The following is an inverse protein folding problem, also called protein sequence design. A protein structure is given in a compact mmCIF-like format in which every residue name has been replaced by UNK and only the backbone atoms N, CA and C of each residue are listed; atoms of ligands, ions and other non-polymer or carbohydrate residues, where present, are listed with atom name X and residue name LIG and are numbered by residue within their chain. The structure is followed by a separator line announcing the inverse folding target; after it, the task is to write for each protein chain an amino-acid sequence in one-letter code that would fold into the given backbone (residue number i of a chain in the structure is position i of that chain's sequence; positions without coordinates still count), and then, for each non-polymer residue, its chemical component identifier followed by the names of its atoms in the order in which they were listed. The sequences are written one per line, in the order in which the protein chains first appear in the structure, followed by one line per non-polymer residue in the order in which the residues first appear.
data_IF_231369335686
#
_entry.id   IF_231369335686
#
_cell.length_a   1.000
_cell.length_b   1.000
_cell.length_c   1.000
_cell.angle_alpha   90.00
_cell.angle_beta   90.00
_cell.angle_gamma   90.00
#
_symmetry.space_group_name_H-M   'P 1'
#
loop_
_entity.id
_entity.type
_entity.pdbx_description
1 polymer ?
#
# COMPACT_ATOMS: atom_id res chain seq x y z
N UNK A 1 -8.63 21.39 10.09
CA UNK A 1 -9.41 20.34 10.95
C UNK A 1 -10.41 21.08 10.70
N UNK A 2 -11.73 20.72 11.59
CA UNK A 2 -13.11 21.54 11.32
C UNK A 2 -13.04 22.45 12.11
N UNK A 3 -13.37 23.69 11.32
CA UNK A 3 -13.33 25.12 12.34
C UNK A 3 -15.00 25.12 13.04
N UNK A 4 -15.89 24.05 12.90
CA UNK A 4 -17.22 24.23 13.20
C UNK A 4 -17.08 24.22 14.51
N UNK A 5 -18.12 25.18 15.66
CA UNK A 5 -18.12 25.47 16.87
C UNK A 5 -18.15 24.33 17.76
N UNK A 6 -19.06 23.42 17.29
CA UNK A 6 -19.16 21.78 17.74
C UNK A 6 -18.20 21.09 17.83
N UNK A 7 -17.43 21.12 16.13
CA UNK A 7 -16.05 20.51 16.68
C UNK A 7 -14.96 20.63 17.65
N UNK A 8 -15.12 22.27 18.68
CA UNK A 8 -14.29 21.89 19.29
C UNK A 8 -14.98 21.54 20.95
N UNK A 9 -15.89 21.43 20.92
CA UNK A 9 -16.88 20.34 21.75
C UNK A 9 -16.48 19.21 22.14
N UNK A 10 -16.51 18.89 20.76
CA UNK A 10 -16.19 17.25 20.55
C UNK A 10 -14.74 17.25 20.83
N UNK A 11 -13.75 17.81 20.59
CA UNK A 11 -12.20 17.97 20.88
C UNK A 11 -12.24 17.83 22.21
N UNK A 12 -12.79 18.70 23.78
CA UNK A 12 -13.11 19.03 24.87
C UNK A 12 -12.90 17.32 25.26
N UNK A 13 -13.72 16.67 24.60
CA UNK A 13 -14.45 15.17 25.61
C UNK A 13 -13.57 14.20 24.52
N UNK A 14 -12.83 14.62 23.85
CA UNK A 14 -11.81 13.35 23.44
C UNK A 14 -10.87 12.97 24.35
N UNK A 15 -10.81 11.58 24.80
CA UNK A 15 -10.16 11.04 26.00
C UNK A 15 -8.82 10.24 25.03
N UNK A 16 -8.96 9.86 24.11
CA UNK A 16 -7.99 9.14 23.23
C UNK A 16 -7.84 8.68 21.58
N UNK A 17 -7.16 8.52 21.15
CA UNK A 17 -7.44 8.23 19.82
C UNK A 17 -6.87 6.73 19.41
N UNK A 18 -7.72 6.06 18.91
CA UNK A 18 -7.33 4.59 18.85
C UNK A 18 -6.76 4.33 17.78
N UNK A 19 -5.84 3.75 17.52
CA UNK A 19 -4.69 3.57 16.24
C UNK A 19 -4.29 2.03 16.20
N UNK A 20 -4.35 1.85 14.89
CA UNK A 20 -3.99 0.01 15.09
C UNK A 20 -2.47 -0.35 15.35
N UNK A 21 -1.44 0.67 14.96
CA UNK A 21 -0.31 0.65 15.00
C UNK A 21 0.23 2.54 16.21
N UNK A 22 -0.16 2.41 17.41
CA UNK A 22 0.43 3.39 18.39
C UNK A 22 1.39 3.85 18.37
N UNK A 23 2.55 2.69 18.47
CA UNK A 23 3.93 3.26 18.43
C UNK A 23 4.33 3.91 16.99
N UNK A 24 3.21 3.99 15.96
CA UNK A 24 3.71 4.31 14.84
C UNK A 24 3.10 5.50 14.39
N UNK A 25 2.52 6.25 15.69
CA UNK A 25 1.49 7.65 15.11
C UNK A 25 2.58 9.25 15.42
N UNK A 26 2.34 9.64 14.41
CA UNK A 26 3.21 10.41 14.76
C UNK A 26 2.53 12.17 14.98
N UNK A 27 1.73 12.39 16.06
CA UNK A 27 0.51 13.20 16.13
C UNK A 27 1.64 14.11 16.84
N UNK A 28 1.33 15.67 16.99
CA UNK A 28 1.61 16.32 17.63
C UNK A 28 0.41 16.83 18.74
N UNK A 29 -0.53 16.56 19.25
CA UNK A 29 -1.45 16.68 20.57
C UNK A 29 -0.83 16.09 21.57
N UNK A 30 -1.52 16.15 22.85
CA UNK A 30 -1.34 15.36 23.81
C UNK A 30 -2.05 14.41 24.30
N UNK A 31 -3.32 14.10 22.99
CA UNK A 31 -4.04 12.94 23.44
C UNK A 31 -3.72 11.81 23.49
N UNK A 32 -3.41 10.51 24.20
CA UNK A 32 -2.69 9.36 24.25
C UNK A 32 -3.35 8.63 23.23
N UNK A 33 -2.80 8.14 22.54
CA UNK A 33 -2.48 6.98 21.77
C UNK A 33 -3.00 5.13 22.24
N UNK A 34 -4.22 4.59 21.93
CA UNK A 34 -4.37 3.39 22.89
C UNK A 34 -4.51 2.75 21.64
N UNK A 35 -4.25 1.20 21.45
CA UNK A 35 -4.53 0.35 20.47
C UNK A 35 -6.00 0.08 20.00
N UNK A 36 -6.03 0.08 18.57
CA UNK A 36 -7.50 -0.31 17.83
C UNK A 36 -7.11 -1.99 17.53
N UNK A 37 -8.13 -2.65 17.65
CA UNK A 37 -7.99 -4.11 17.80
C UNK A 37 -7.78 -4.49 16.10
N UNK A 38 -7.05 -5.10 15.15
CA UNK A 38 -6.87 -5.41 14.24
C UNK A 38 -8.01 -6.17 13.48
N UNK A 39 -8.88 -5.85 12.18
CA UNK A 39 -9.63 -6.72 11.78
C UNK A 39 -9.17 -8.25 12.17
N UNK A 40 -9.92 -9.04 12.02
CA UNK A 40 -9.70 -10.31 11.91
C UNK A 40 -10.74 -11.12 10.38
N UNK A 41 -9.55 -11.63 9.96
CA UNK A 41 -9.85 -12.61 8.64
C UNK A 41 -10.98 -13.29 8.96
N UNK A 42 -10.79 -14.37 10.56
CA UNK A 42 -11.72 -15.07 10.72
C UNK A 42 -13.07 -14.57 11.00
N UNK A 43 -13.49 -12.74 10.79
CA UNK A 43 -14.91 -12.68 10.92
C UNK A 43 -15.64 -12.48 9.67
N UNK A 44 -16.51 -13.89 9.37
CA UNK A 44 -17.09 -14.00 8.43
C UNK A 44 -18.37 -13.31 8.11
N UNK A 45 -19.09 -12.77 9.44
CA UNK A 45 -19.76 -11.56 9.15
C UNK A 45 -19.81 -10.50 8.47
N UNK A 46 -18.97 -9.71 9.22
CA UNK A 46 -17.85 -8.37 8.40
C UNK A 46 -17.45 -9.08 6.99
N UNK A 47 -16.73 -10.04 6.47
CA UNK A 47 -16.24 -10.49 5.33
C UNK A 47 -17.54 -10.56 4.45
N UNK A 48 -18.50 -11.17 4.75
CA UNK A 48 -19.96 -11.36 3.93
C UNK A 48 -20.51 -10.15 3.65
N UNK A 49 -20.37 -8.98 4.61
CA UNK A 49 -21.33 -7.73 4.42
C UNK A 49 -20.30 -6.86 3.70
N UNK A 50 -19.23 -6.52 3.42
CA UNK A 50 -18.31 -6.32 2.71
C UNK A 50 -18.27 -6.61 1.49
N UNK A 51 -17.79 -7.91 1.06
CA UNK A 51 -18.58 -8.37 -0.17
C UNK A 51 -19.68 -8.53 -0.85
N UNK A 52 -20.39 -7.88 -0.23
CA UNK A 52 -22.17 -7.61 -0.52
C UNK A 52 -21.90 -6.32 -0.89
N UNK A 53 -21.18 -5.44 0.03
CA UNK A 53 -21.31 -3.98 -0.31
C UNK A 53 -20.15 -3.85 -1.67
N UNK A 54 -19.29 -4.41 -1.84
CA UNK A 54 -18.33 -4.07 -3.22
C UNK A 54 -18.36 -5.02 -3.98
N UNK A 55 -19.39 -5.78 -3.86
CA UNK A 55 -19.61 -7.04 -4.82
C UNK A 55 -18.93 -7.65 -4.84
N UNK A 56 -17.71 -8.60 -4.06
CA UNK A 56 -16.52 -9.05 -4.46
C UNK A 56 -16.79 -9.93 -5.52
N UNK A 57 -15.65 -9.99 -6.29
CA UNK A 57 -15.44 -11.42 -7.27
C UNK A 57 -13.89 -11.17 -7.01
N UNK A 58 -13.55 -12.60 -7.34
CA UNK A 58 -12.34 -13.28 -7.08
C UNK A 58 -11.29 -12.52 -9.01
N UNK A 59 -10.87 -12.09 -9.03
CA UNK A 59 -9.74 -12.19 -10.09
C UNK A 59 -9.86 -13.02 -11.17
N UNK A 60 -10.30 -12.85 -12.22
CA UNK A 60 -9.98 -14.26 -12.97
C UNK A 60 -8.45 -14.80 -13.36
N UNK A 61 -7.04 -13.23 -13.28
CA UNK A 61 -5.92 -13.29 -13.08
C UNK A 61 -5.44 -12.63 -11.76
N UNK A 62 -4.10 -12.88 -11.28
CA UNK A 62 -3.36 -11.94 -10.87
C UNK A 62 -2.06 -12.09 -10.40
N UNK A 63 -0.74 -11.23 -11.07
CA UNK A 63 0.11 -11.32 -11.47
C UNK A 63 1.04 -11.80 -10.39
N UNK A 64 1.86 -12.61 -10.30
CA UNK A 64 2.65 -12.37 -8.95
C UNK A 64 3.19 -11.45 -8.37
N UNK A 65 3.47 -10.46 -8.94
CA UNK A 65 3.82 -9.20 -8.70
C UNK A 65 2.83 -8.18 -9.01
N UNK A 66 2.34 -7.52 -7.75
CA UNK A 66 0.97 -6.64 -7.98
C UNK A 66 1.66 -4.96 -7.91
N UNK A 67 1.56 -4.11 -8.92
CA UNK A 67 2.05 -2.59 -8.56
C UNK A 67 0.50 -2.06 -7.62
N UNK A 68 0.03 -1.35 -7.20
CA UNK A 68 -0.75 -0.39 -6.59
C UNK A 68 -0.08 1.07 -6.63
N UNK A 69 -0.65 1.31 -7.95
CA UNK A 69 -0.71 2.36 -8.66
C UNK A 69 -1.12 3.58 -7.48
N UNK A 70 -0.22 4.96 -7.08
CA UNK A 70 -0.86 6.09 -6.63
C UNK A 70 -1.66 7.15 -7.25
N UNK A 71 -1.99 8.45 -6.84
CA UNK A 71 -2.81 9.46 -7.51
C UNK A 71 -1.72 10.40 -7.74
N UNK A 72 -0.48 10.20 -8.21
CA UNK A 72 0.23 11.32 -8.76
C UNK A 72 -0.03 12.10 -9.58
N UNK A 73 -0.47 11.28 -10.90
CA UNK A 73 -1.12 11.96 -12.71
C UNK A 73 -2.28 13.05 -12.03
N UNK A 74 -3.49 11.98 -11.36
CA UNK A 74 -4.66 12.53 -10.73
C UNK A 74 -4.52 14.07 -9.65
N UNK A 75 -3.02 14.19 -8.80
CA UNK A 75 -2.39 15.29 -8.20
C UNK A 75 -1.84 16.09 -8.89
N UNK A 76 -1.84 16.03 -10.41
CA UNK A 76 -0.72 16.56 -10.85
C UNK A 76 0.96 16.84 -10.25
N UNK A 77 1.32 15.70 -9.51
CA UNK A 77 2.38 15.87 -8.81
C UNK A 77 3.35 15.09 -10.11
N UNK A 78 4.64 15.56 -10.17
CA UNK A 78 5.21 15.37 -10.92
C UNK A 78 6.63 14.28 -10.41
N UNK A 79 6.37 12.77 -11.47
CA UNK A 79 7.88 12.07 -10.52
C UNK A 79 8.11 10.68 -11.77
N UNK A 80 8.52 9.94 -11.21
CA UNK A 80 9.36 8.24 -12.03
C UNK A 80 8.49 7.61 -11.68
N UNK A 81 6.82 7.53 -11.63
CA UNK A 81 6.23 6.22 -11.10
C UNK A 81 6.09 5.35 -12.44
N UNK A 82 6.35 6.03 -13.50
CA UNK A 82 6.43 5.03 -14.82
C UNK A 82 7.73 4.08 -14.85
N UNK A 83 8.62 5.02 -14.81
CA UNK A 83 10.05 4.35 -14.86
C UNK A 83 10.23 3.32 -13.72
N UNK A 84 9.67 3.49 -12.55
CA UNK A 84 9.92 2.63 -11.35
C UNK A 84 9.27 0.96 -12.33
N UNK A 85 7.85 1.62 -12.64
CA UNK A 85 6.78 0.02 -13.22
C UNK A 85 7.49 -0.16 -13.94
N UNK A 86 8.40 0.37 -14.85
CA UNK A 86 9.15 -0.35 -15.94
C UNK A 86 10.90 -0.99 -15.62
N UNK A 87 11.17 -0.62 -14.55
CA UNK A 87 12.10 -1.23 -13.90
C UNK A 87 11.49 -2.75 -12.88
N UNK A 88 10.23 -2.91 -12.31
CA UNK A 88 10.14 -3.77 -11.63
C UNK A 88 9.29 -4.88 -12.81
N UNK A 89 8.88 -4.56 -14.11
CA UNK A 89 7.99 -5.22 -14.60
C UNK A 89 9.59 -5.95 -15.60
N UNK A 90 10.85 -5.35 -16.05
CA UNK A 90 11.85 -5.81 -16.45
C UNK A 90 12.75 -6.58 -15.09
N UNK A 91 12.90 -6.88 -13.98
CA UNK A 91 13.14 -7.52 -12.83
C UNK A 91 12.17 -8.82 -13.01
N UNK A 92 10.99 -8.65 -12.90
CA UNK A 92 10.22 -9.84 -13.45
C UNK A 92 9.72 -10.45 -14.41
N UNK A 93 9.60 -9.97 -15.27
CA UNK A 93 8.82 -10.43 -16.72
C UNK A 93 7.68 -9.82 -16.87
N UNK A 94 7.23 -9.50 -18.15
CA UNK A 94 5.97 -9.12 -18.26
C UNK A 94 5.14 -9.88 -18.16
N UNK A 95 4.97 -11.37 -18.30
CA UNK A 95 3.82 -12.40 -17.69
C UNK A 95 3.66 -12.10 -16.40
N UNK A 96 4.85 -11.88 -15.54
CA UNK A 96 4.57 -12.18 -13.60
C UNK A 96 4.16 -10.80 -13.07
N UNK A 97 3.92 -9.38 -14.03
CA UNK A 97 3.94 -8.06 -13.42
C UNK A 97 2.90 -7.40 -13.92
N UNK A 98 1.86 -6.97 -12.85
CA UNK A 98 0.85 -6.55 -13.49
C UNK A 98 0.55 -4.65 -12.40
N UNK A 99 0.09 -4.14 -12.86
CA UNK A 99 -0.62 -2.50 -11.86
C UNK A 99 -1.83 -2.37 -12.02
N UNK A 100 -2.36 -2.64 -10.27
CA UNK A 100 -3.55 -2.01 -10.48
C UNK A 100 -3.78 -0.70 -10.03
N UNK A 101 -4.70 0.04 -11.08
CA UNK A 101 -4.47 1.16 -11.16
C UNK A 101 -5.31 1.74 -10.10
N UNK A 102 -5.19 3.36 -9.66
CA UNK A 102 -5.56 4.26 -8.56
C UNK A 102 -6.64 4.54 -9.32
N UNK A 103 -8.09 4.45 -8.69
CA UNK A 103 -9.82 4.89 -8.97
C UNK A 103 -9.69 6.29 -9.46
N UNK A 104 -8.22 7.21 -8.72
CA UNK A 104 -8.52 8.33 -9.88
C UNK A 104 -7.95 8.70 -10.54
N UNK A 105 -6.95 7.80 -10.48
CA UNK A 105 -6.17 7.92 -12.38
C UNK A 105 -7.19 7.40 -13.46
N UNK A 106 -7.74 8.42 -13.94
CA UNK A 106 -8.53 8.47 -15.48
C UNK A 106 -8.40 7.86 -16.75
N UNK A 107 -7.11 7.63 -16.69
CA UNK A 107 -5.93 6.66 -17.69
C UNK A 107 -5.87 5.49 -17.07
N UNK A 108 -5.80 4.50 -18.32
CA UNK A 108 -4.87 3.49 -18.31
C UNK A 108 -3.48 3.40 -19.02
N UNK A 109 -2.83 4.69 -18.67
CA UNK A 109 -1.38 5.07 -19.06
C UNK A 109 -0.22 3.83 -18.88
N UNK A 110 -0.05 3.17 -17.61
CA UNK A 110 0.44 1.64 -17.62
C UNK A 110 0.16 0.81 -18.91
N UNK A 111 -0.90 0.59 -19.04
CA UNK A 111 -1.49 -0.47 -20.12
C UNK A 111 -0.92 0.04 -21.26
N UNK A 112 -1.36 1.00 -21.85
CA UNK A 112 -0.44 1.72 -23.05
C UNK A 112 0.31 1.84 -23.47
N UNK A 113 1.28 1.71 -22.46
CA UNK A 113 2.93 1.76 -22.73
C UNK A 113 3.24 0.26 -22.61
N UNK A 114 2.54 -0.46 -22.89
CA UNK A 114 3.25 -1.77 -22.08
C UNK A 114 3.43 -2.39 -20.99
N UNK A 115 3.48 -1.26 -20.37
CA UNK A 115 3.80 -1.97 -18.87
C UNK A 115 3.32 -2.95 -18.01
N UNK A 116 1.93 -3.09 -18.57
CA UNK A 116 0.69 -3.57 -17.75
C UNK A 116 -0.05 -4.43 -18.55
N UNK A 117 -0.39 -5.88 -18.32
CA UNK A 117 -2.10 -6.59 -18.82
C UNK A 117 -3.09 -5.78 -17.71
N UNK A 118 -4.35 -5.81 -18.22
CA UNK A 118 -5.21 -5.46 -17.60
C UNK A 118 -5.36 -6.49 -16.71
N UNK A 119 -5.38 -5.70 -14.93
CA UNK A 119 -5.41 -6.46 -13.96
C UNK A 119 -6.48 -6.41 -13.63
N UNK A 120 -8.36 -7.30 -13.35
CA UNK A 120 -9.17 -6.78 -13.19
C UNK A 120 -9.81 -6.96 -11.57
N UNK A 121 -9.08 -6.20 -11.09
CA UNK A 121 -9.27 -6.24 -9.40
C UNK A 121 -9.88 -4.55 -9.14
N UNK A 122 -10.99 -4.26 -8.98
CA UNK A 122 -11.67 -3.10 -8.63
C UNK A 122 -11.92 -2.68 -7.41
N UNK A 123 -12.20 -3.72 -6.23
CA UNK A 123 -12.09 -3.62 -5.07
C UNK A 123 -10.99 -2.78 -4.22
N UNK A 124 -11.15 -2.55 -3.26
CA UNK A 124 -10.01 -2.16 -2.24
C UNK A 124 -9.23 -3.24 -2.20
N UNK A 125 -8.20 -2.89 -1.71
CA UNK A 125 -6.77 -4.00 -1.23
C UNK A 125 -7.17 -4.48 -0.27
N UNK A 126 -7.33 -3.87 0.86
CA UNK A 126 -7.53 -4.63 2.27
C UNK A 126 -9.06 -5.89 1.73
N UNK A 127 -9.54 -5.40 1.07
CA UNK A 127 -11.21 -6.26 0.87
C UNK A 127 -10.20 -7.76 0.01
N UNK A 128 -9.63 -7.70 -0.75
CA UNK A 128 -8.83 -8.45 -1.42
C UNK A 128 -8.38 -9.28 -0.47
N UNK A 129 -7.40 -9.26 0.51
CA UNK A 129 -6.59 -9.12 1.02
C UNK A 129 -7.89 -10.67 2.29
N UNK A 130 -8.82 -9.74 2.48
CA UNK A 130 -9.19 -10.54 3.44
C UNK A 130 -10.10 -11.86 3.03
N UNK A 131 -10.06 -11.69 1.70
CA UNK A 131 -10.59 -13.11 0.64
C UNK A 131 -9.67 -13.65 0.29
N UNK A 132 -8.22 -13.62 0.19
CA UNK A 132 -7.58 -14.24 -0.87
C UNK A 132 -5.99 -14.34 -0.23
N UNK A 133 -6.04 -13.69 1.34
CA UNK A 133 -4.71 -13.36 1.94
C UNK A 133 -3.87 -12.80 1.42
N UNK A 134 -2.46 -12.76 2.17
CA UNK A 134 -1.40 -12.23 1.98
C UNK A 134 -0.29 -12.52 0.69
N UNK A 135 -0.20 -14.03 0.79
CA UNK A 135 0.40 -14.41 -0.33
C UNK A 135 -0.03 -15.35 -2.01
N UNK A 136 -0.90 -14.10 -2.18
CA UNK A 136 -1.60 -14.45 -3.57
C UNK A 136 -0.37 -13.96 -4.55
N UNK A 137 0.19 -13.01 -3.89
CA UNK A 137 1.28 -12.25 -4.68
C UNK A 137 2.13 -11.06 -4.12
N UNK A 138 3.50 -10.51 -4.22
CA UNK A 138 4.19 -9.39 -3.68
C UNK A 138 3.60 -7.92 -4.20
N UNK A 139 3.45 -7.21 -3.45
CA UNK A 139 2.87 -5.85 -3.51
C UNK A 139 4.08 -5.25 -3.93
N UNK A 140 3.86 -4.20 -4.71
CA UNK A 140 5.05 -3.32 -5.58
C UNK A 140 4.16 -2.16 -4.99
N UNK A 141 4.88 -1.11 -4.16
CA UNK A 141 3.93 0.65 -4.61
C UNK A 141 5.51 1.58 -4.47
N UNK A 142 4.68 2.47 -4.56
CA UNK A 142 5.93 3.85 -4.04
C UNK A 142 5.51 4.14 -2.28
N UNK A 143 4.45 4.19 -2.26
CA UNK A 143 4.21 4.49 -0.73
C UNK A 143 2.39 4.33 -0.71
N UNK A 144 1.88 3.53 -1.99
CA UNK A 144 0.68 3.30 -1.22
C UNK A 144 0.01 3.08 0.58
N UNK A 145 -1.06 3.36 1.01
CA UNK A 145 -1.61 3.29 2.07
C UNK A 145 -2.22 2.38 2.01
N UNK A 146 -2.52 1.25 0.71
CA UNK A 146 -2.85 -0.47 0.74
C UNK A 146 -1.72 -1.37 0.80
N UNK A 147 -0.16 -0.82 0.76
CA UNK A 147 0.49 -1.78 0.89
C UNK A 147 1.02 -1.97 2.36
N UNK A 148 0.49 -0.48 3.53
CA UNK A 148 0.72 -0.11 4.66
C UNK A 148 -0.71 -1.12 5.38
N UNK A 149 -1.58 -1.03 4.72
CA UNK A 149 -3.24 -1.53 5.60
C UNK A 149 -3.10 -2.71 5.82
N UNK A 150 -2.57 -4.01 5.30
CA UNK A 150 -2.56 -5.22 5.11
C UNK A 150 -1.99 -6.02 6.76
N UNK A 151 -0.50 -5.06 6.39
CA UNK A 151 0.29 -5.32 8.04
C UNK A 151 -0.59 -4.47 9.21
N UNK A 152 -0.45 -3.51 8.95
CA UNK A 152 -1.49 -2.21 10.00
C UNK A 152 -2.91 -2.33 10.28
N UNK A 153 -3.72 -2.97 9.37
CA UNK A 153 -4.87 -2.97 10.10
C UNK A 153 -5.31 -4.55 9.94
N UNK A 154 -5.16 -5.55 9.30
CA UNK A 154 -5.41 -6.61 8.99
C UNK A 154 -4.64 -7.74 9.60
N UNK A 155 -2.88 -7.46 10.43
CA UNK A 155 -2.04 -7.90 10.62
C UNK A 155 -1.91 -9.13 9.88
N UNK A 156 -1.92 -8.67 8.66
CA UNK A 156 -0.94 -9.83 7.44
C UNK A 156 0.15 -9.47 6.92
N UNK A 157 1.11 -10.49 7.21
CA UNK A 157 2.12 -10.39 6.47
C UNK A 157 2.80 -10.64 5.38
N UNK A 158 2.34 -9.89 4.51
CA UNK A 158 2.25 -10.05 2.86
C UNK A 158 3.81 -9.52 2.24
N UNK A 159 4.66 -10.04 1.07
CA UNK A 159 5.67 -9.37 0.69
C UNK A 159 5.28 -8.65 0.00
N UNK A 160 6.05 -7.02 0.51
CA UNK A 160 5.00 -5.46 0.04
C UNK A 160 7.10 -5.01 -0.03
N UNK A 161 7.30 -4.51 -1.25
CA UNK A 161 8.12 -3.63 -1.88
C UNK A 161 8.00 -2.28 -1.81
N UNK A 162 8.45 -1.56 -1.04
CA UNK A 162 8.30 -0.14 -0.83
C UNK A 162 9.47 0.71 -1.81
N UNK A 163 9.48 1.42 -2.42
CA UNK A 163 9.97 1.73 -3.66
C UNK A 163 10.25 3.42 -3.22
N UNK A 164 9.64 4.25 -2.33
CA UNK A 164 9.39 5.90 -1.61
C UNK A 164 11.01 5.93 -1.58
N UNK A 165 12.01 5.67 -1.22
CA UNK A 165 13.44 5.74 -1.66
C UNK A 165 13.99 5.75 -3.05
N UNK A 166 13.65 5.35 -3.75
CA UNK A 166 14.32 5.43 -5.33
C UNK A 166 12.72 5.72 -5.85
N UNK A 167 11.97 6.89 -5.60
CA UNK A 167 10.75 8.15 -6.28
C UNK A 167 11.43 9.40 -6.51
N UNK A 168 11.28 10.01 -7.40
CA UNK A 168 11.37 11.18 -7.54
C UNK A 168 10.68 12.20 -7.65
N UNK A 169 9.97 12.79 -6.78
CA UNK A 169 9.09 13.80 -6.74
C UNK A 169 8.19 13.17 -5.75
N UNK A 170 7.39 14.38 -4.90
CA UNK A 170 6.72 14.15 -3.68
C UNK A 170 5.98 12.75 -3.55
N UNK A 171 6.34 11.88 -2.70
CA UNK A 171 6.00 10.79 -2.24
C UNK A 171 4.17 10.70 -1.90
N UNK A 172 3.93 12.12 -1.28
CA UNK A 172 2.19 11.87 -1.28
C UNK A 172 2.17 13.48 -1.35
N UNK A 173 0.81 13.72 -0.96
CA UNK A 173 0.63 15.41 -1.06
C UNK A 173 1.56 16.04 0.27
N UNK A 174 1.69 15.74 1.19
CA UNK A 174 2.62 16.21 2.05
C UNK A 174 3.91 14.87 2.35
N UNK A 175 4.61 15.27 1.95
CA UNK A 175 5.73 15.28 1.90
C UNK A 175 6.76 16.21 2.72
N UNK A 176 6.70 15.60 4.01
CA UNK A 176 7.13 16.52 5.20
C UNK A 176 7.84 15.57 6.14
N UNK A 177 8.80 16.47 7.30
CA UNK A 177 9.37 15.76 8.01
C UNK A 177 8.96 14.64 8.58
N UNK A 178 7.11 15.09 8.82
CA UNK A 178 6.57 13.89 9.79
C UNK A 178 6.72 12.70 9.20
N UNK A 179 6.09 12.47 7.32
CA UNK A 179 6.00 11.37 6.60
C UNK A 179 7.16 10.63 6.88
N UNK A 180 8.75 11.06 6.30
CA UNK A 180 9.55 10.78 6.22
C UNK A 180 9.87 9.89 7.91
N UNK A 181 9.47 10.59 8.96
CA UNK A 181 9.99 10.24 10.34
C UNK A 181 8.69 9.07 10.44
N UNK A 182 7.26 9.03 10.07
CA UNK A 182 6.73 7.95 10.11
C UNK A 182 7.07 6.46 9.18
N UNK A 183 7.70 6.91 8.13
CA UNK A 183 8.24 5.47 7.11
C UNK A 183 9.40 5.01 7.78
N UNK A 184 10.27 5.70 8.50
CA UNK A 184 11.74 5.35 9.01
C UNK A 184 11.13 4.34 10.43
N UNK A 185 10.22 5.05 11.27
CA UNK A 185 9.77 4.31 12.24
C UNK A 185 9.34 2.72 11.47
N UNK A 186 8.26 2.92 10.52
CA UNK A 186 7.56 1.62 10.27
C UNK A 186 8.16 0.79 9.51
N UNK A 187 9.74 1.37 8.58
CA UNK A 187 10.70 0.67 8.53
C UNK A 187 11.63 0.24 9.24
N UNK A 188 11.84 0.82 10.62
CA UNK A 188 12.66 0.05 11.68
C UNK A 188 12.02 -1.23 12.38
N UNK A 189 10.30 -0.81 12.22
CA UNK A 189 10.06 -1.94 12.98
C UNK A 189 9.47 -3.49 11.96
N UNK A 190 9.44 -3.17 10.90
CA UNK A 190 8.78 -4.03 9.85
C UNK A 190 9.74 -4.44 9.08
N UNK A 191 10.93 -3.46 8.57
CA UNK A 191 11.76 -4.35 7.91
C UNK A 191 12.78 -5.58 7.61
N UNK A 192 12.70 -6.71 6.38
CA UNK A 192 13.64 -7.48 7.37
C UNK A 192 12.47 -8.61 7.53
N UNK A 193 11.11 -8.51 7.87
CA UNK A 193 9.85 -9.30 7.62
C UNK A 193 8.90 -9.28 6.35
N UNK A 194 9.54 -10.01 5.47
CA UNK A 194 8.45 -9.34 4.05
C UNK A 194 8.27 -8.02 3.92
N UNK A 195 8.90 -7.04 4.61
CA UNK A 195 9.29 -5.67 4.59
C UNK A 195 10.30 -5.10 3.44
N UNK A 196 10.56 -4.75 2.26
CA UNK A 196 11.71 -4.44 1.74
C UNK A 196 11.39 -3.32 0.71
N UNK A 197 12.44 -2.50 1.36
CA UNK A 197 13.00 -0.58 1.43
C UNK A 197 14.14 -0.43 0.55
N UNK A 198 14.39 -0.83 -0.77
CA UNK A 198 15.38 -0.47 -1.55
C UNK A 198 16.12 0.55 -1.52
N UNK A 199 17.37 0.97 -1.32
CA UNK A 199 17.96 2.00 -1.79
C UNK A 199 18.43 2.65 -2.92
N UNK A 200 18.72 1.43 -3.83
CA UNK A 200 18.50 1.33 -5.13
C UNK A 200 18.30 0.86 -6.02
N UNK A 201 17.83 1.20 -7.04
CA UNK A 201 17.74 0.49 -8.59
C UNK A 201 18.31 -1.28 -8.68
N UNK A 202 18.79 -1.31 -8.45
CA UNK A 202 20.17 -2.68 -7.75
C UNK A 202 19.47 -2.94 -7.17
N UNK A 203 19.55 -2.63 -6.24
CA UNK A 203 18.35 -3.53 -4.91
C UNK A 203 17.35 -3.86 -5.17
N UNK A 204 16.33 -2.95 -5.14
CA UNK A 204 15.36 -3.03 -6.16
C UNK A 204 15.43 -4.51 -7.20
N UNK A 205 15.60 -4.61 -8.21
CA UNK A 205 15.83 -5.67 -8.74
C UNK A 205 16.11 -6.74 -8.78
N UNK A 206 17.27 -7.19 -7.27
CA UNK A 206 17.44 -8.07 -6.66
C UNK A 206 16.53 -8.80 -5.53
N UNK A 207 15.84 -8.03 -4.98
CA UNK A 207 14.56 -8.35 -4.17
C UNK A 207 13.51 -8.93 -4.72
N UNK A 208 12.82 -8.26 -6.04
CA UNK A 208 12.33 -8.74 -6.82
C UNK A 208 12.69 -10.01 -7.75
N UNK A 209 13.57 -10.17 -7.78
CA UNK A 209 14.12 -11.67 -8.27
C UNK A 209 14.52 -12.73 -7.54
N UNK A 210 14.43 -12.12 -6.18
CA UNK A 210 14.70 -13.28 -5.01
C UNK A 210 13.12 -13.47 -4.95
N UNK A 211 12.69 -12.55 -4.55
CA UNK A 211 10.90 -12.84 -4.12
C UNK A 211 10.53 -13.69 -5.29
N UNK A 212 10.56 -13.79 -6.81
CA UNK A 212 10.12 -14.32 -7.92
C UNK A 212 11.40 -15.53 -8.16
N UNK A 213 11.84 -16.36 -7.26
CA UNK A 213 12.71 -17.54 -6.75
C UNK A 213 13.49 -17.65 -8.45
N UNK A 214 14.11 -16.56 -8.84
CA UNK A 214 14.97 -16.93 -9.56
C UNK A 214 16.72 -17.14 -8.97
N UNK A 215 17.04 -17.06 -7.71
CA UNK A 215 18.09 -17.13 -7.19
C UNK A 215 18.28 -18.67 -6.69
N UNK A 216 17.07 -19.24 -6.97
CA UNK A 216 17.19 -20.67 -5.91
C UNK A 216 16.92 -21.61 -6.97
N UNK A 217 17.34 -21.72 -8.20
CA UNK A 217 17.55 -22.77 -9.41
C UNK A 217 18.90 -23.26 -9.20
#
# INVERSE_FOLDING_TARGET
MNRHPQGARLGEQVQAALLYEPALAMRGDSLPNRPLPKLSPGDGELLALLNFIFQYRRPPWLPPFLFLEQSFRAEGIPGNDLELMGLCQRAVGPGNFGVKPHPRNGDDLPQRLGLSRRVELRVPWELFLLNEGPDRCCLVTVCSNGALSGRLCLGLDGNTVLLYKLYTGKVLWKENHTLARFLEAYRRQFAGGNTYVPQTSYQAASILKFLGGQYGG
#
